data_IF_575734727824
#
_entry.id   IF_575734727824
#
_cell.length_a   1.000
_cell.length_b   1.000
_cell.length_c   1.000
_cell.angle_alpha   90.00
_cell.angle_beta   90.00
_cell.angle_gamma   90.00
#
_symmetry.space_group_name_H-M   'P 1'
#
loop_
_entity.id
_entity.type
_entity.pdbx_description
1 polymer ?
#
# COMPACT_ATOMS: atom_id res chain seq x y z
N UNK A 1 -17.12 -11.70 18.44
CA UNK A 1 -16.18 -12.78 18.55
C UNK A 1 -16.54 -13.93 18.73
N UNK A 2 -15.50 -14.98 18.91
CA UNK A 2 -15.31 -16.41 18.77
C UNK A 2 -16.09 -16.30 20.23
N UNK A 3 -17.22 -16.86 20.75
CA UNK A 3 -17.92 -17.50 22.05
C UNK A 3 -17.35 -18.11 22.88
N UNK A 4 -16.07 -19.18 22.66
CA UNK A 4 -15.68 -20.21 22.84
C UNK A 4 -13.97 -19.50 23.54
N UNK A 5 -13.48 -18.89 22.02
CA UNK A 5 -12.15 -18.37 22.66
C UNK A 5 -12.17 -17.18 22.94
N UNK A 6 -13.34 -16.25 22.90
CA UNK A 6 -13.32 -14.73 23.25
C UNK A 6 -12.15 -13.95 22.33
N UNK A 7 -11.33 -14.36 21.74
CA UNK A 7 -11.16 -14.04 20.19
C UNK A 7 -12.00 -13.02 19.55
N UNK A 8 -11.62 -11.63 19.35
CA UNK A 8 -12.23 -10.58 18.21
C UNK A 8 -11.57 -11.29 16.67
N UNK A 9 -13.01 -11.33 15.87
CA UNK A 9 -13.08 -11.59 14.61
C UNK A 9 -13.55 -10.49 13.02
N UNK A 10 -12.24 -10.03 12.44
CA UNK A 10 -12.79 -9.22 11.74
C UNK A 10 -13.56 -9.61 10.65
N UNK A 11 -14.64 -9.15 9.56
CA UNK A 11 -15.40 -9.97 8.82
C UNK A 11 -14.76 -9.13 7.43
N UNK A 12 -14.02 -9.43 6.70
CA UNK A 12 -14.02 -8.62 4.74
C UNK A 12 -15.12 -9.66 4.63
N UNK A 13 -14.44 -8.26 3.08
CA UNK A 13 -15.29 -8.80 1.27
C UNK A 13 -14.38 -10.08 1.21
N UNK A 14 -14.95 -10.82 0.39
CA UNK A 14 -13.87 -11.82 -0.23
C UNK A 14 -13.36 -11.30 -1.37
N UNK A 15 -12.15 -11.38 -2.03
CA UNK A 15 -11.07 -10.68 -2.52
C UNK A 15 -10.51 -12.00 -3.69
N UNK A 16 -11.16 -12.64 -4.31
CA UNK A 16 -10.34 -13.36 -5.26
C UNK A 16 -8.93 -12.95 -6.06
N UNK A 17 -8.00 -12.61 -5.50
CA UNK A 17 -6.47 -12.19 -5.17
C UNK A 17 -5.97 -13.21 -6.40
N UNK A 18 -5.06 -12.96 -7.44
CA UNK A 18 -4.33 -13.57 -8.05
C UNK A 18 -2.70 -13.30 -7.40
N UNK A 19 -1.65 -13.67 -6.56
CA UNK A 19 -0.73 -13.59 -6.31
C UNK A 19 0.30 -12.12 -7.53
N UNK A 20 0.66 -11.40 -6.61
CA UNK A 20 1.52 -10.65 -7.49
C UNK A 20 2.77 -11.06 -8.45
N UNK A 21 3.57 -11.92 -7.88
CA UNK A 21 4.72 -12.74 -8.66
C UNK A 21 3.80 -13.13 -9.91
N UNK A 22 2.67 -13.75 -9.85
CA UNK A 22 1.65 -14.10 -10.81
C UNK A 22 1.38 -13.29 -12.15
N UNK A 23 0.77 -12.26 -11.35
CA UNK A 23 -0.09 -11.30 -12.32
C UNK A 23 0.63 -10.16 -12.75
N UNK A 24 1.84 -9.77 -12.01
CA UNK A 24 2.12 -8.59 -12.65
C UNK A 24 3.34 -8.36 -14.07
N UNK A 25 4.05 -9.54 -14.28
CA UNK A 25 4.67 -10.09 -15.21
C UNK A 25 3.18 -9.98 -16.28
N UNK A 26 2.35 -9.97 -16.41
CA UNK A 26 1.56 -10.46 -17.17
C UNK A 26 0.72 -9.12 -17.63
N UNK A 27 0.79 -8.39 -16.43
CA UNK A 27 -0.09 -6.66 -16.89
C UNK A 27 0.32 -6.00 -18.06
N UNK A 28 -0.53 -5.24 -18.47
CA UNK A 28 -0.18 -4.43 -19.78
C UNK A 28 0.28 -3.13 -19.13
N UNK A 29 0.55 -2.11 -19.92
CA UNK A 29 1.16 -0.85 -19.66
C UNK A 29 -0.61 0.07 -19.36
N UNK A 30 -1.70 -0.38 -19.97
CA UNK A 30 -2.58 -0.04 -19.24
C UNK A 30 -3.14 -0.76 -17.95
N UNK A 31 -3.16 -1.71 -17.69
CA UNK A 31 -3.38 -2.35 -16.59
C UNK A 31 -2.83 -1.63 -15.16
N UNK A 32 -0.94 -1.71 -15.88
CA UNK A 32 -0.59 -1.14 -14.42
C UNK A 32 -1.26 0.55 -14.39
N UNK A 33 -1.50 1.04 -15.27
CA UNK A 33 -1.86 2.23 -14.99
C UNK A 33 -2.96 2.39 -14.27
N UNK A 34 -4.13 1.51 -14.75
CA UNK A 34 -5.06 1.17 -13.81
C UNK A 34 -5.00 1.31 -12.94
N UNK A 35 -4.62 0.01 -12.25
CA UNK A 35 -4.34 -0.29 -10.99
C UNK A 35 -3.57 0.67 -10.05
N UNK A 36 -2.37 1.06 -10.66
CA UNK A 36 -2.19 2.76 -9.75
C UNK A 36 -2.82 3.90 -9.90
N UNK A 37 -3.91 3.92 -10.58
CA UNK A 37 -5.29 4.73 -10.37
C UNK A 37 -5.70 4.26 -9.18
N UNK A 38 -6.43 3.36 -8.50
CA UNK A 38 -7.29 2.52 -8.16
C UNK A 38 -6.58 2.21 -6.47
N UNK A 39 -5.14 2.45 -6.80
CA UNK A 39 -4.62 2.14 -5.12
C UNK A 39 -4.05 4.08 -5.02
N UNK A 40 -3.84 4.88 -5.96
CA UNK A 40 -3.87 6.07 -5.63
C UNK A 40 -5.33 6.48 -5.26
N UNK A 41 -6.14 6.10 -5.54
CA UNK A 41 -7.73 6.26 -5.13
C UNK A 41 -8.25 6.22 -3.58
N UNK A 42 -7.75 5.05 -3.23
CA UNK A 42 -7.39 4.92 -1.63
C UNK A 42 -6.49 5.00 -1.02
N UNK A 43 -5.78 5.77 -1.32
CA UNK A 43 -4.36 6.28 -0.46
C UNK A 43 -5.39 7.62 -0.14
N UNK A 44 -5.80 8.43 -1.48
CA UNK A 44 -6.48 10.11 -1.38
C UNK A 44 -8.06 9.67 -0.48
N UNK A 45 -8.49 8.66 -0.77
CA UNK A 45 -9.70 8.73 0.64
C UNK A 45 -8.77 8.43 1.90
N UNK A 46 -7.84 7.43 2.14
CA UNK A 46 -6.98 7.48 3.42
C UNK A 46 -7.10 8.55 4.27
N UNK A 47 -6.05 9.19 3.06
CA UNK A 47 -5.45 10.38 3.69
C UNK A 47 -6.60 11.62 3.93
N UNK A 48 -7.33 11.62 3.16
CA UNK A 48 -8.79 12.54 3.62
C UNK A 48 -9.65 12.78 4.61
N UNK A 49 -9.16 11.36 5.18
CA UNK A 49 -9.73 10.71 6.59
C UNK A 49 -8.44 10.63 7.77
N UNK A 50 -7.77 11.56 7.56
CA UNK A 50 -6.38 11.71 7.99
C UNK A 50 -5.96 10.29 8.65
N UNK A 51 -5.49 9.68 7.96
CA UNK A 51 -4.99 8.04 7.92
C UNK A 51 -3.94 7.97 7.26
N UNK A 52 -2.26 7.61 7.54
CA UNK A 52 -1.61 7.16 6.79
C UNK A 52 -1.36 5.79 7.35
N UNK A 53 -1.36 5.11 5.83
CA UNK A 53 -1.46 3.46 5.95
C UNK A 53 0.13 2.66 6.57
N UNK A 54 1.22 3.48 6.02
CA UNK A 54 2.28 3.38 6.58
C UNK A 54 3.38 1.76 6.52
N UNK A 55 2.51 0.65 5.30
CA UNK A 55 2.98 -0.38 4.79
C UNK A 55 2.71 -0.38 3.50
N UNK A 56 2.56 0.56 2.67
CA UNK A 56 2.09 -0.12 1.21
C UNK A 56 3.16 -0.28 0.85
N UNK A 57 2.90 -1.79 0.13
CA UNK A 57 3.92 -3.16 -0.52
C UNK A 57 2.89 -3.91 -1.21
N UNK A 58 2.94 -4.64 -2.04
CA UNK A 58 2.51 -5.62 -3.14
C UNK A 58 1.73 -6.49 -2.10
N UNK A 59 2.42 -7.16 -1.30
CA UNK A 59 1.92 -7.96 -0.53
C UNK A 59 0.58 -7.64 0.59
N UNK A 60 0.46 -6.11 0.73
CA UNK A 60 -0.59 -5.16 1.15
C UNK A 60 -1.67 -5.00 0.03
N UNK A 61 -1.53 -5.29 -1.60
CA UNK A 61 -2.05 -5.17 -2.48
C UNK A 61 -2.61 -6.30 -2.87
N UNK A 62 -4.25 -6.23 -2.96
CA UNK A 62 -4.92 -7.30 -3.79
C UNK A 62 -5.88 -6.95 -4.76
N UNK A 63 -5.59 -7.78 -5.98
CA UNK A 63 -6.07 -7.84 -7.14
C UNK A 63 -6.61 -8.44 -7.79
N UNK A 64 -8.22 -9.10 -7.44
CA UNK A 64 -8.99 -9.20 -8.80
C UNK A 64 -9.01 -8.91 -10.20
N UNK A 65 -8.20 -9.15 -11.32
CA UNK A 65 -7.59 -9.08 -12.29
C UNK A 65 -9.52 -9.41 -13.11
N UNK A 66 -10.12 -10.04 -12.94
CA UNK A 66 -11.55 -10.83 -13.90
C UNK A 66 -12.03 -9.61 -13.42
N UNK A 67 -12.36 -8.89 -12.20
CA UNK A 67 -13.29 -7.89 -11.92
C UNK A 67 -12.35 -6.67 -11.76
N UNK A 68 -11.62 -6.62 -12.23
CA UNK A 68 -10.43 -5.06 -12.30
C UNK A 68 -10.94 -4.59 -10.94
N UNK A 69 -10.72 -5.48 -10.00
CA UNK A 69 -10.58 -4.78 -8.64
C UNK A 69 -9.46 -4.95 -7.73
N UNK A 70 -8.92 -3.62 -7.23
CA UNK A 70 -7.99 -3.38 -6.17
C UNK A 70 -8.63 -3.18 -4.83
N UNK A 71 -8.14 -3.75 -3.97
CA UNK A 71 -7.96 -3.54 -2.25
C UNK A 71 -6.61 -3.45 -1.83
N UNK A 72 -6.50 -1.79 -1.07
CA UNK A 72 -5.52 -2.24 -0.21
C UNK A 72 -5.49 -2.71 1.22
N UNK A 73 -5.31 -4.08 1.82
CA UNK A 73 -5.37 -4.79 3.45
C UNK A 73 -3.87 -4.14 3.65
N UNK A 74 -4.18 -4.96 5.25
CA UNK A 74 -3.56 -5.15 6.04
C UNK A 74 -2.95 -3.28 6.92
N UNK A 75 -3.76 -2.61 7.58
CA UNK A 75 -3.69 -1.58 8.32
C UNK A 75 -3.17 -1.69 9.76
N UNK A 76 -2.44 -2.79 9.98
CA UNK A 76 -2.06 -3.00 11.34
C UNK A 76 -1.00 -2.06 11.80
N UNK A 77 -0.40 -1.02 10.67
CA UNK A 77 0.77 -0.38 11.12
C UNK A 77 0.38 1.33 10.71
N UNK A 78 -1.28 1.57 9.84
CA UNK A 78 -1.72 2.70 9.99
C UNK A 78 -2.01 3.08 11.27
N UNK A 79 -1.88 4.52 11.07
CA UNK A 79 -2.14 6.29 12.31
C UNK A 79 -2.49 7.26 12.12
N UNK A 80 -3.37 7.59 12.83
CA UNK A 80 -3.82 9.37 12.36
C UNK A 80 -2.50 9.93 12.14
N UNK A 81 -2.90 10.60 11.52
CA UNK A 81 -2.24 12.25 10.95
C UNK A 81 -2.27 13.19 11.82
N UNK A 82 -1.52 13.81 12.72
CA UNK A 82 -1.61 14.88 13.65
C UNK A 82 -0.72 15.88 13.44
N UNK A 83 -0.57 17.09 12.64
CA UNK A 83 0.27 18.30 12.28
C UNK A 83 1.36 18.08 13.57
N UNK A 84 2.25 18.27 13.82
CA UNK A 84 3.31 18.28 14.46
C UNK A 84 3.89 16.92 15.69
N UNK A 85 3.43 15.87 15.10
CA UNK A 85 3.47 14.72 16.10
C UNK A 85 4.63 13.98 15.75
N UNK A 86 5.16 13.18 16.58
CA UNK A 86 6.46 12.33 16.09
C UNK A 86 6.01 10.66 16.01
N UNK A 87 6.19 10.58 14.71
CA UNK A 87 5.89 9.02 14.48
C UNK A 87 7.10 8.08 15.19
N UNK A 88 6.09 6.67 14.85
CA UNK A 88 7.59 5.59 15.15
C UNK A 88 8.07 5.56 13.37
N UNK A 89 9.60 5.26 13.43
CA UNK A 89 10.28 5.27 11.90
C UNK A 89 10.61 3.53 11.90
N UNK A 90 10.06 2.95 12.65
CA UNK A 90 10.07 1.52 13.02
C UNK A 90 8.93 0.96 12.02
N UNK A 91 8.66 1.23 11.15
CA UNK A 91 7.72 1.35 10.06
C UNK A 91 7.75 0.88 8.55
N UNK A 92 7.09 0.47 7.79
CA UNK A 92 7.06 0.43 6.13
C UNK A 92 8.16 -1.06 6.37
N UNK A 93 7.81 -1.80 4.84
CA UNK A 93 9.47 -2.83 4.50
C UNK A 93 9.91 -2.71 4.08
N UNK A 94 11.11 -2.91 4.20
CA UNK A 94 12.47 -2.17 4.56
C UNK A 94 13.30 -1.47 2.73
N UNK A 95 12.40 -2.48 1.44
CA UNK A 95 12.42 -2.06 0.32
C UNK A 95 12.23 -0.60 0.00
N UNK A 96 11.02 -0.23 1.00
CA UNK A 96 9.46 0.50 0.39
C UNK A 96 9.66 1.06 1.26
N UNK A 97 11.03 1.98 2.13
CA UNK A 97 10.79 3.15 3.38
C UNK A 97 11.58 3.94 2.54
N UNK A 98 10.79 5.20 3.32
CA UNK A 98 10.71 6.62 2.62
C UNK A 98 12.20 6.80 3.63
N UNK A 99 12.90 8.04 2.58
CA UNK A 99 14.12 8.06 3.55
C UNK A 99 13.65 9.73 4.68
N UNK A 100 12.92 9.54 4.91
CA UNK A 100 12.39 9.89 6.09
C UNK A 100 12.97 8.81 7.08
N UNK A 101 12.10 7.89 7.49
CA UNK A 101 12.37 6.45 7.82
C UNK A 101 13.94 6.30 8.54
N UNK A 102 14.66 6.64 7.46
CA UNK A 102 16.05 5.94 6.82
C UNK A 102 16.81 7.07 8.03
N UNK A 103 16.69 8.14 8.28
CA UNK A 103 17.24 9.43 8.82
C UNK A 103 16.68 9.96 10.13
N UNK A 104 16.11 8.94 10.64
CA UNK A 104 15.03 9.19 12.13
C UNK A 104 14.26 10.39 12.19
N UNK A 105 13.67 10.81 10.69
CA UNK A 105 12.71 12.31 11.15
C UNK A 105 11.94 11.75 11.06
N UNK A 106 11.06 11.91 12.50
CA UNK A 106 9.46 11.37 12.64
C UNK A 106 8.47 12.42 12.54
N UNK A 107 8.47 13.19 12.14
CA UNK A 107 7.71 14.26 11.39
C UNK A 107 6.97 14.33 10.42
N UNK A 108 7.06 12.73 10.36
CA UNK A 108 6.61 12.65 8.43
C UNK A 108 4.97 12.56 8.36
N UNK A 109 4.68 12.51 7.21
CA UNK A 109 3.65 13.00 7.09
C UNK A 109 2.51 11.79 6.24
N UNK A 110 1.74 11.96 5.31
CA UNK A 110 1.03 10.75 4.04
C UNK A 110 2.13 10.93 2.98
N UNK A 111 2.92 11.55 3.03
CA UNK A 111 4.19 11.70 1.85
C UNK A 111 4.23 10.50 1.50
N UNK A 112 4.85 9.57 3.34
CA UNK A 112 5.45 8.23 3.32
C UNK A 112 4.70 7.09 2.32
N UNK A 113 3.31 7.23 2.37
CA UNK A 113 2.94 6.31 1.44
C UNK A 113 2.90 5.99 0.44
N UNK A 114 2.86 7.84 -0.53
CA UNK A 114 3.51 8.25 -2.08
C UNK A 114 5.10 7.24 -2.44
N UNK A 115 5.67 7.70 -1.47
CA UNK A 115 7.23 6.93 -1.70
C UNK A 115 7.01 5.99 -1.78
N UNK A 116 6.54 4.86 -0.92
CA UNK A 116 6.40 3.67 -0.71
C UNK A 116 5.68 3.18 -2.19
N UNK A 117 4.58 3.48 -2.56
CA UNK A 117 4.53 3.54 -4.15
C UNK A 117 5.33 4.00 -5.01
N UNK A 118 5.77 5.33 -5.28
CA UNK A 118 6.63 5.05 -6.01
C UNK A 118 7.62 4.47 -6.51
N UNK A 119 8.24 4.22 -5.38
CA UNK A 119 9.61 2.54 -5.15
C UNK A 119 9.07 1.57 -6.00
N UNK A 120 7.44 1.51 -6.07
CA UNK A 120 7.12 0.22 -6.97
C UNK A 120 7.11 0.34 -8.10
N UNK A 121 6.67 1.83 -8.60
CA UNK A 121 6.42 2.13 -10.14
C UNK A 121 7.97 1.67 -10.91
N UNK A 122 8.98 2.34 -10.60
CA UNK A 122 10.30 2.48 -10.90
C UNK A 122 11.23 1.06 -10.47
N UNK A 123 10.67 -0.33 -9.99
CA UNK A 123 11.78 -1.23 -10.33
C UNK A 123 11.29 -2.44 -10.95
N UNK A 124 10.12 -3.04 -11.36
CA UNK A 124 9.91 -3.92 -11.83
C UNK A 124 8.40 -4.56 -12.74
N UNK A 125 7.84 -3.24 -13.05
CA UNK A 125 6.29 -3.31 -13.77
C UNK A 125 6.67 -2.80 -15.21
N UNK A 126 7.90 -2.30 -15.16
CA UNK A 126 8.05 -2.10 -16.78
C UNK A 126 9.03 -2.55 -17.54
N UNK A 127 8.79 -3.79 -18.31
CA UNK A 127 9.99 -4.19 -19.08
C UNK A 127 10.87 -3.13 -19.66
N UNK A 128 12.55 -3.16 -19.65
CA UNK A 128 13.22 -1.88 -19.73
C UNK A 128 12.83 -1.55 -21.26
N UNK A 129 12.03 -0.16 -21.03
CA UNK A 129 11.92 0.45 -22.20
C UNK A 129 12.39 1.76 -21.35
N UNK A 130 13.18 2.27 -21.09
CA UNK A 130 13.49 3.56 -21.07
C UNK A 130 12.75 4.43 -21.06
N UNK A 131 12.76 4.98 -19.77
CA UNK A 131 11.96 5.96 -19.28
C UNK A 131 12.91 7.29 -18.26
N UNK A 132 13.71 7.88 -18.91
CA UNK A 132 14.37 8.74 -18.34
C UNK A 132 15.15 8.94 -17.20
#
# INVERSE_FOLDING_TARGET
RDPQSKTPSLIFEYVNNTDFKVLYPNLTDYDIRFYLMELLKALDFSHSQGIMHRDVKPHNIMIDHEKRQLRLIDWGLAEFYHAGKEYNVRVASRYFKGPELLVDLQDYDYALDLWSLGVRVRRDDFPQRTVF
#
